data_IF_061197560820
#
_entry.id   IF_061197560820
#
_cell.length_a   1.000
_cell.length_b   1.000
_cell.length_c   1.000
_cell.angle_alpha   90.00
_cell.angle_beta   90.00
_cell.angle_gamma   90.00
#
_symmetry.space_group_name_H-M   'P 1'
#
loop_
_entity.id
_entity.type
_entity.pdbx_description
1 polymer ?
#
# COMPACT_ATOMS: atom_id res chain seq x y z
N UNK A 1 13.61 10.06 -4.37
CA UNK A 1 13.02 8.97 -3.71
C UNK A 1 12.01 8.98 -3.64
N UNK A 2 11.57 7.48 -3.54
CA UNK A 2 10.04 7.19 -2.72
C UNK A 2 10.07 6.81 -1.78
N UNK A 3 9.41 6.97 -0.87
CA UNK A 3 9.10 6.71 0.26
C UNK A 3 7.17 6.60 0.72
N UNK A 4 7.06 5.84 1.83
CA UNK A 4 5.88 5.46 2.40
C UNK A 4 5.96 4.44 3.53
N UNK A 5 4.75 4.45 4.09
CA UNK A 5 4.76 3.89 5.88
C UNK A 5 4.17 4.60 6.92
N UNK A 6 4.64 4.66 8.06
CA UNK A 6 4.02 5.10 9.57
C UNK A 6 2.52 4.67 9.26
N UNK A 7 1.60 4.52 8.89
CA UNK A 7 0.12 3.92 9.30
C UNK A 7 -0.32 3.31 10.55
N UNK A 8 0.94 2.93 11.32
CA UNK A 8 0.53 2.27 12.44
C UNK A 8 0.55 3.37 13.82
N UNK A 9 0.66 4.49 13.36
CA UNK A 9 1.31 6.02 14.32
C UNK A 9 -0.19 6.64 14.41
N UNK A 10 -1.49 6.20 13.44
CA UNK A 10 -2.84 6.56 13.73
C UNK A 10 -3.95 5.31 12.97
N UNK A 11 -3.71 4.44 13.90
CA UNK A 11 -4.60 3.42 12.82
C UNK A 11 -6.25 3.72 12.73
N UNK A 12 -6.53 4.34 13.81
CA UNK A 12 -8.09 4.84 13.66
C UNK A 12 -8.37 5.81 12.41
N UNK A 13 -7.39 6.60 12.70
CA UNK A 13 -7.63 7.77 11.45
C UNK A 13 -7.69 7.15 9.47
N UNK A 14 -6.76 6.34 9.84
CA UNK A 14 -6.07 5.53 8.67
C UNK A 14 -6.81 4.13 8.22
N UNK A 15 -8.12 3.68 9.22
CA UNK A 15 -9.62 3.29 9.12
C UNK A 15 -10.44 3.45 8.25
N UNK A 16 -10.27 4.05 6.90
CA UNK A 16 -11.27 4.54 6.34
C UNK A 16 -11.06 3.86 4.92
N UNK A 17 -12.10 4.36 4.26
CA UNK A 17 -12.35 4.16 2.35
C UNK A 17 -11.60 5.45 2.26
N UNK A 18 -11.96 6.75 2.85
CA UNK A 18 -11.79 7.76 2.10
C UNK A 18 -9.92 8.01 1.61
N UNK A 19 -9.61 8.47 0.32
CA UNK A 19 -7.92 9.18 0.13
C UNK A 19 -8.45 10.22 0.78
N UNK A 20 -6.97 10.56 1.06
CA UNK A 20 -6.45 11.92 1.82
C UNK A 20 -5.01 11.46 2.46
N UNK A 21 -4.45 12.41 2.37
CA UNK A 21 -3.05 12.03 3.35
C UNK A 21 -3.28 13.17 5.06
N UNK A 22 -2.78 11.96 5.63
CA UNK A 22 -2.48 12.19 7.46
C UNK A 22 -1.70 13.20 7.61
N UNK A 23 -1.64 14.53 8.55
CA UNK A 23 -0.33 14.97 8.49
C UNK A 23 0.26 14.30 9.47
N UNK A 24 -0.11 13.43 10.76
CA UNK A 24 0.69 12.67 11.46
C UNK A 24 1.52 11.97 10.53
N UNK A 25 1.05 11.14 9.96
CA UNK A 25 2.16 10.80 8.63
C UNK A 25 3.05 11.37 7.85
N UNK A 26 2.42 12.44 7.52
CA UNK A 26 3.37 13.04 6.17
C UNK A 26 4.07 13.90 7.29
N UNK A 27 3.87 14.24 8.32
CA UNK A 27 5.56 14.59 9.53
C UNK A 27 6.39 13.75 9.97
N UNK A 28 5.63 12.25 10.30
CA UNK A 28 6.79 11.07 10.29
C UNK A 28 7.60 10.76 9.19
N UNK A 29 6.82 10.81 7.92
CA UNK A 29 7.91 10.76 6.76
C UNK A 29 8.90 11.49 6.50
N UNK A 30 8.48 13.07 6.19
CA UNK A 30 9.77 14.03 6.58
C UNK A 30 10.59 13.90 7.04
N UNK A 31 10.24 13.77 8.96
CA UNK A 31 11.26 13.80 9.98
C UNK A 31 12.17 12.28 9.44
N UNK A 32 11.80 11.18 8.84
CA UNK A 32 12.52 10.17 8.24
C UNK A 32 13.30 10.65 7.29
N UNK A 33 12.68 11.74 6.41
CA UNK A 33 13.73 11.73 5.68
C UNK A 33 14.96 12.87 5.64
N UNK A 34 14.61 13.63 6.89
CA UNK A 34 15.51 14.89 7.26
C UNK A 34 16.52 14.06 8.39
N UNK A 35 16.14 13.64 9.66
CA UNK A 35 17.12 12.43 10.06
C UNK A 35 18.01 10.81 9.69
N UNK A 36 17.35 10.43 8.76
CA UNK A 36 18.15 8.99 8.59
C UNK A 36 18.53 8.95 7.55
N UNK A 37 17.20 9.56 5.97
CA UNK A 37 17.68 8.91 4.59
C UNK A 37 18.72 10.06 4.04
N UNK A 38 18.23 11.48 4.60
CA UNK A 38 18.59 12.45 4.10
C UNK A 38 19.39 13.74 4.15
N UNK A 39 20.13 13.23 5.80
CA UNK A 39 20.66 14.23 6.70
C UNK A 39 21.49 15.43 5.96
N UNK A 40 21.14 16.30 6.63
CA UNK A 40 22.37 17.74 6.29
C UNK A 40 22.47 17.78 4.28
N UNK A 41 20.75 17.74 3.75
CA UNK A 41 20.58 17.89 2.56
C UNK A 41 19.27 18.31 2.54
N UNK A 42 19.43 19.45 1.86
CA UNK A 42 18.42 20.26 1.38
C UNK A 42 17.40 19.21 -0.01
N UNK A 43 15.93 18.96 0.74
CA UNK A 43 15.14 18.81 -0.26
C UNK A 43 13.83 19.31 -0.75
N UNK A 44 13.07 19.02 -1.33
CA UNK A 44 11.42 19.36 -2.03
C UNK A 44 11.17 18.59 -2.11
N UNK A 45 9.35 18.10 -1.86
CA UNK A 45 8.57 17.67 -2.06
C UNK A 45 7.84 17.50 -2.93
N UNK A 46 7.84 16.74 -4.24
CA UNK A 46 7.64 16.77 -5.67
C UNK A 46 6.07 16.49 -5.62
N UNK A 47 5.37 15.23 -5.33
CA UNK A 47 4.35 14.64 -4.66
C UNK A 47 4.13 13.99 -3.30
N UNK A 48 3.39 14.19 -3.32
CA UNK A 48 2.10 14.07 -2.47
C UNK A 48 0.72 12.33 -2.56
N UNK A 49 0.65 11.47 -1.83
CA UNK A 49 -0.99 10.77 -2.62
C UNK A 49 -0.68 9.59 -0.76
N UNK A 50 -1.91 9.26 -1.07
CA UNK A 50 -2.21 8.01 -0.58
C UNK A 50 -2.90 6.65 -1.09
N UNK A 51 -3.53 5.50 -0.89
CA UNK A 51 -3.62 4.66 -0.85
C UNK A 51 -4.82 4.57 0.08
N UNK A 52 -6.11 3.98 -0.24
CA UNK A 52 -6.90 2.85 0.72
C UNK A 52 -6.09 1.33 0.06
N UNK A 53 -6.13 0.68 1.12
CA UNK A 53 -5.69 -0.55 1.71
C UNK A 53 -6.90 -1.94 1.50
N UNK A 54 -6.85 -2.59 1.06
CA UNK A 54 -7.82 -3.73 1.84
C UNK A 54 -6.85 -4.97 2.19
N UNK A 55 -7.66 -5.15 3.35
CA UNK A 55 -7.00 -6.32 4.48
C UNK A 55 -8.19 -7.16 4.63
N UNK A 56 -7.45 -8.48 4.56
CA UNK A 56 -8.79 -9.52 4.93
C UNK A 56 -8.16 -10.00 6.54
N UNK A 57 -9.70 -10.65 7.12
CA UNK A 57 -10.26 -10.98 8.74
C UNK A 57 -9.47 -11.92 8.90
N UNK A 58 -8.84 -12.82 8.29
CA UNK A 58 -7.76 -13.74 8.90
C UNK A 58 -6.03 -13.62 8.11
N UNK A 59 -5.82 -12.51 7.37
CA UNK A 59 -4.65 -12.86 7.27
C UNK A 59 -4.55 -11.41 5.69
N UNK A 60 -2.67 -11.56 5.77
CA UNK A 60 -2.26 -10.41 4.88
C UNK A 60 -2.45 -10.71 3.51
N UNK A 61 -2.20 -12.63 3.19
CA UNK A 61 -2.20 -13.67 2.16
C UNK A 61 -3.28 -12.24 1.52
N UNK A 62 -2.72 -12.31 -0.66
CA UNK A 62 -3.84 -12.34 -1.33
C UNK A 62 -5.04 -12.97 -1.53
N UNK A 63 -5.92 -12.45 -1.93
CA UNK A 63 -7.01 -13.39 -2.41
C UNK A 63 -6.92 -13.61 -3.68
N UNK A 64 -6.81 -14.61 -4.60
CA UNK A 64 -6.65 -14.86 -5.49
C UNK A 64 -7.75 -15.99 -6.09
N UNK A 65 -8.80 -15.80 -6.35
CA UNK A 65 -9.66 -17.01 -6.89
C UNK A 65 -10.73 -16.76 -7.68
N UNK A 66 -11.29 -17.97 -8.82
CA UNK A 66 -12.50 -17.52 -9.63
C UNK A 66 -13.62 -17.62 -8.89
N UNK A 67 -13.84 -16.57 -9.67
CA UNK A 67 -15.70 -16.33 -9.04
C UNK A 67 -16.77 -16.91 -10.11
N UNK A 68 -16.07 -17.09 -11.52
CA UNK A 68 -17.28 -17.46 -12.39
C UNK A 68 -16.17 -18.03 -13.93
N UNK A 69 -17.03 -18.18 -14.86
CA UNK A 69 -16.36 -18.76 -15.71
C UNK A 69 -15.46 -18.10 -16.66
N UNK A 70 -15.60 -16.44 -16.56
CA UNK A 70 -14.53 -15.93 -17.29
C UNK A 70 -14.73 -14.25 -16.22
N UNK A 71 -14.82 -14.77 -15.13
CA UNK A 71 -14.17 -14.00 -13.72
C UNK A 71 -13.00 -14.51 -13.06
N UNK A 72 -11.92 -13.31 -12.27
CA UNK A 72 -11.16 -13.81 -11.36
C UNK A 72 -10.77 -12.63 -10.46
N UNK A 73 -10.80 -12.93 -9.27
CA UNK A 73 -10.06 -12.06 -8.23
C UNK A 73 -8.72 -11.94 -8.15
N UNK A 74 -8.23 -10.95 -7.87
CA UNK A 74 -7.00 -11.03 -7.20
C UNK A 74 -6.52 -9.44 -6.36
N UNK A 75 -6.86 -9.30 -5.05
CA UNK A 75 -7.15 -8.71 -4.41
C UNK A 75 -6.44 -8.54 -2.82
N UNK A 76 -6.66 -8.20 -1.69
CA UNK A 76 -6.20 -7.84 -0.55
C UNK A 76 -4.66 -8.01 -0.66
N UNK A 77 -3.81 -7.47 -1.30
CA UNK A 77 -2.24 -7.32 -1.29
C UNK A 77 -1.73 -6.53 -0.35
N UNK A 78 -2.45 -5.98 0.53
CA UNK A 78 -2.26 -5.88 2.30
C UNK A 78 -0.90 -4.33 2.35
N UNK A 79 -0.73 -4.00 1.56
CA UNK A 79 -0.08 -2.98 1.55
C UNK A 79 1.58 -3.35 0.48
N UNK A 80 1.32 -4.78 0.23
CA UNK A 80 2.36 -5.32 -0.85
C UNK A 80 2.33 -5.52 -2.26
N UNK A 81 1.67 -4.88 -3.08
CA UNK A 81 0.82 -5.01 -4.08
C UNK A 81 2.01 -4.65 -5.26
N UNK A 82 2.78 -4.20 -5.00
CA UNK A 82 4.16 -3.30 -5.93
C UNK A 82 4.75 -4.58 -5.94
N UNK A 83 5.66 -5.43 -4.83
CA UNK A 83 6.37 -6.29 -4.19
C UNK A 83 5.90 -7.50 -4.85
N UNK A 84 4.54 -8.11 -5.02
CA UNK A 84 4.23 -9.14 -5.18
C UNK A 84 2.96 -9.57 -6.57
N UNK A 85 2.53 -8.21 -7.08
CA UNK A 85 2.06 -7.92 -8.36
C UNK A 85 2.52 -9.32 -9.37
N UNK A 86 3.81 -9.44 -9.97
CA UNK A 86 3.32 -10.05 -10.72
C UNK A 86 3.40 -11.30 -10.63
N UNK A 87 3.27 -11.93 -9.47
CA UNK A 87 3.14 -13.22 -9.11
C UNK A 87 1.84 -13.23 -8.62
N UNK A 88 0.97 -12.87 -8.51
CA UNK A 88 -0.23 -12.90 -8.36
C UNK A 88 -1.06 -12.18 -9.18
N UNK A 89 -0.26 -11.71 -10.16
CA UNK A 89 -1.37 -11.92 -11.77
C UNK A 89 -0.83 -12.96 -12.54
N UNK A 90 0.03 -13.75 -12.45
CA UNK A 90 0.56 -15.03 -13.03
C UNK A 90 -0.21 -16.31 -12.41
N UNK A 91 -0.63 -16.19 -11.29
CA UNK A 91 -1.70 -16.95 -10.98
C UNK A 91 -3.01 -16.31 -10.99
N UNK A 92 -3.71 -15.29 -10.95
CA UNK A 92 -5.07 -14.62 -11.74
C UNK A 92 -5.20 -15.43 -13.77
N UNK A 93 -3.94 -15.42 -14.00
CA UNK A 93 -3.78 -15.78 -15.33
C UNK A 93 -4.23 -16.82 -15.66
N UNK A 94 -3.41 -18.06 -15.22
CA UNK A 94 -3.45 -19.49 -14.48
C UNK A 94 -4.91 -19.79 -14.38
N UNK A 95 -5.66 -19.08 -13.49
CA UNK A 95 -6.89 -19.46 -13.03
C UNK A 95 -7.93 -19.26 -14.75
N UNK A 96 -7.58 -18.30 -15.13
CA UNK A 96 -8.48 -17.89 -16.65
C UNK A 96 -8.79 -19.02 -17.61
N UNK A 97 -7.60 -19.75 -17.58
CA UNK A 97 -7.34 -20.87 -18.83
C UNK A 97 -6.65 -20.43 -19.90
#
# INVERSE_FOLDING_TARGET
>A
ILLGGGRHLDKTGETTLEEGTSPVIQQALETLLREVILPDREFTIERRWSGVMGFGRQGKEPLVERLGNRIVTAVRLSGMGVAIGPRVARRAVELLG
#
